data_IF_455520398626
#
_entry.id   IF_455520398626
#
_cell.length_a   1.000
_cell.length_b   1.000
_cell.length_c   1.000
_cell.angle_alpha   90.00
_cell.angle_beta   90.00
_cell.angle_gamma   90.00
#
_symmetry.space_group_name_H-M   'P 1'
#
loop_
_entity.id
_entity.type
_entity.pdbx_description
1 polymer ?
#
# COMPACT_ATOMS: atom_id res chain seq x y z
N UNK A 1 -92.22 28.30 25.15
CA UNK A 1 -91.16 27.48 25.79
C UNK A 1 -89.97 27.47 24.61
N UNK A 2 -89.15 27.94 23.99
CA UNK A 2 -88.44 27.87 23.13
C UNK A 2 -86.97 27.61 23.49
N UNK A 3 -86.38 25.83 23.32
CA UNK A 3 -85.60 25.05 23.53
C UNK A 3 -84.45 25.51 21.86
N UNK A 4 -83.29 25.84 22.78
CA UNK A 4 -82.41 26.67 21.76
C UNK A 4 -81.57 25.29 21.68
N UNK A 5 -81.84 24.95 19.89
CA UNK A 5 -80.96 23.70 19.26
C UNK A 5 -79.29 23.71 19.07
N UNK A 6 -78.62 24.99 19.37
CA UNK A 6 -76.96 24.88 18.76
C UNK A 6 -76.11 24.81 20.23
N UNK A 7 -76.11 23.81 20.71
CA UNK A 7 -75.02 23.18 21.57
C UNK A 7 -73.75 22.71 20.72
N UNK A 8 -72.51 23.99 20.87
CA UNK A 8 -71.60 23.72 19.63
C UNK A 8 -70.93 22.12 20.10
N UNK A 9 -70.41 20.96 19.93
CA UNK A 9 -69.48 20.11 20.05
C UNK A 9 -67.85 20.65 20.08
N UNK A 10 -67.39 20.12 21.61
CA UNK A 10 -66.30 20.88 22.02
C UNK A 10 -65.21 19.99 21.28
N UNK A 11 -65.12 20.71 20.44
CA UNK A 11 -64.03 20.04 19.01
C UNK A 11 -62.34 20.77 19.45
N UNK A 12 -62.51 20.66 20.80
CA UNK A 12 -60.72 21.04 21.15
C UNK A 12 -59.68 19.86 21.85
N UNK A 13 -60.29 18.91 21.39
CA UNK A 13 -59.51 17.42 22.61
C UNK A 13 -59.07 16.10 21.02
N UNK A 14 -59.77 16.66 20.21
CA UNK A 14 -59.38 15.94 18.52
C UNK A 14 -58.12 16.13 18.32
N UNK A 15 -58.17 17.90 18.01
CA UNK A 15 -56.97 18.31 17.53
C UNK A 15 -55.34 17.99 17.87
N UNK A 16 -55.30 18.16 19.46
CA UNK A 16 -54.41 17.55 20.47
C UNK A 16 -53.71 16.17 19.97
N UNK A 17 -54.86 15.34 20.18
CA UNK A 17 -54.68 13.99 19.55
C UNK A 17 -54.52 13.63 18.62
N UNK A 18 -54.74 14.23 17.43
CA UNK A 18 -54.45 13.98 16.12
C UNK A 18 -53.10 14.43 16.20
N UNK A 19 -52.55 15.62 16.30
CA UNK A 19 -50.94 15.99 16.46
C UNK A 19 -50.33 15.28 16.96
N UNK A 20 -50.18 14.83 18.07
CA UNK A 20 -49.60 13.94 18.73
C UNK A 20 -49.19 12.89 18.20
N UNK A 21 -50.54 12.09 17.49
CA UNK A 21 -50.14 11.00 16.62
C UNK A 21 -49.37 11.03 15.36
N UNK A 22 -49.66 12.21 14.72
CA UNK A 22 -48.33 12.86 13.36
C UNK A 22 -47.04 13.27 14.21
N UNK A 23 -47.27 13.57 15.12
CA UNK A 23 -45.73 13.98 16.16
C UNK A 23 -44.64 12.77 16.65
N UNK A 24 -45.79 11.54 16.46
CA UNK A 24 -44.91 10.61 16.78
C UNK A 24 -44.67 9.33 15.55
N UNK A 25 -45.39 9.38 14.87
CA UNK A 25 -45.27 8.99 13.32
C UNK A 25 -44.22 9.14 12.68
N UNK A 26 -43.75 10.93 12.72
CA UNK A 26 -42.95 11.58 12.47
C UNK A 26 -41.39 11.26 13.04
N UNK A 27 -41.52 11.23 14.08
CA UNK A 27 -40.16 10.80 15.21
C UNK A 27 -39.90 9.12 15.30
N UNK A 28 -40.91 8.64 15.02
CA UNK A 28 -40.66 7.22 14.86
C UNK A 28 -40.23 6.90 13.82
N UNK A 29 -40.40 7.42 12.13
CA UNK A 29 -40.16 7.55 11.05
C UNK A 29 -38.42 7.76 10.68
N UNK A 30 -38.08 9.27 11.25
CA UNK A 30 -36.75 9.80 11.73
C UNK A 30 -35.98 8.97 12.35
N UNK A 31 -36.47 8.59 13.81
CA UNK A 31 -35.46 7.48 13.95
C UNK A 31 -35.32 6.13 13.76
N UNK A 32 -36.03 5.03 12.70
CA UNK A 32 -35.92 4.39 11.48
C UNK A 32 -34.72 4.54 10.64
N UNK A 33 -35.46 5.43 9.76
CA UNK A 33 -34.14 6.52 9.11
C UNK A 33 -32.61 6.44 9.65
N UNK A 34 -32.49 6.78 10.96
CA UNK A 34 -31.08 7.13 11.48
C UNK A 34 -30.49 5.59 11.62
N UNK A 35 -31.45 5.11 12.24
CA UNK A 35 -30.99 3.81 12.78
C UNK A 35 -30.49 3.04 11.39
N UNK A 36 -31.37 3.02 10.25
CA UNK A 36 -30.84 2.48 9.48
C UNK A 36 -29.33 2.68 8.65
N UNK A 37 -29.38 4.69 8.74
CA UNK A 37 -28.11 4.89 8.03
C UNK A 37 -26.85 4.69 9.08
N UNK A 38 -27.25 4.40 10.21
CA UNK A 38 -25.49 4.05 10.90
C UNK A 38 -25.56 2.56 10.62
N UNK A 39 -27.20 2.06 10.89
CA UNK A 39 -26.35 0.37 10.57
C UNK A 39 -25.54 0.19 8.62
N UNK A 40 -26.01 0.98 7.61
CA UNK A 40 -25.46 1.05 6.51
C UNK A 40 -23.97 1.65 6.97
N UNK A 41 -23.67 2.53 7.36
CA UNK A 41 -22.32 2.84 7.68
C UNK A 41 -21.25 2.08 7.97
N UNK A 42 -22.14 1.52 9.28
CA UNK A 42 -21.32 0.25 9.88
C UNK A 42 -20.72 -0.60 8.68
N UNK A 43 -21.47 -1.46 8.43
CA UNK A 43 -21.71 -2.45 7.31
C UNK A 43 -19.99 -1.77 6.37
N UNK A 44 -20.10 -0.46 5.82
CA UNK A 44 -19.44 0.14 4.87
C UNK A 44 -18.10 0.17 5.27
N UNK A 45 -17.96 0.28 6.96
CA UNK A 45 -16.52 0.47 7.56
C UNK A 45 -15.97 -0.80 7.79
N UNK A 46 -16.57 -2.13 7.87
CA UNK A 46 -16.04 -3.95 8.07
C UNK A 46 -15.90 -3.77 6.35
N UNK A 47 -16.75 -3.47 5.64
CA UNK A 47 -16.52 -3.94 4.05
C UNK A 47 -14.91 -3.16 3.46
N UNK A 48 -14.90 -1.80 4.18
CA UNK A 48 -13.21 -0.83 4.02
C UNK A 48 -12.78 -1.70 4.60
N UNK A 49 -12.70 -1.85 5.91
CA UNK A 49 -11.54 -2.70 6.70
C UNK A 49 -11.10 -3.94 5.79
N UNK A 50 -11.71 -5.19 5.57
CA UNK A 50 -11.51 -6.11 4.83
C UNK A 50 -10.21 -6.50 3.84
N UNK A 51 -11.30 -4.84 2.66
CA UNK A 51 -10.35 -4.56 1.49
C UNK A 51 -8.83 -3.93 1.84
N UNK A 52 -8.74 -3.28 3.25
CA UNK A 52 -7.87 -2.52 3.94
C UNK A 52 -6.71 -4.02 4.23
N UNK A 53 -7.46 -5.12 4.52
CA UNK A 53 -6.60 -6.34 5.05
C UNK A 53 -6.22 -6.72 3.87
N UNK A 54 -6.59 -6.93 3.00
CA UNK A 54 -6.08 -7.58 1.83
C UNK A 54 -5.24 -7.32 0.98
N UNK A 55 -5.61 -5.38 0.86
CA UNK A 55 -4.17 -4.77 0.18
C UNK A 55 -3.10 -4.90 1.23
N UNK A 56 -3.12 -4.55 2.41
CA UNK A 56 -2.13 -5.07 3.60
C UNK A 56 -1.25 -6.43 3.24
N UNK A 57 -2.28 -7.33 3.14
CA UNK A 57 -1.53 -8.80 2.71
C UNK A 57 -0.72 -8.79 1.37
N UNK A 58 -1.08 -8.30 0.70
CA UNK A 58 -0.54 -8.39 -0.83
C UNK A 58 0.57 -7.85 -0.68
N UNK A 59 0.37 -6.51 0.22
CA UNK A 59 1.46 -5.12 0.54
C UNK A 59 2.81 -6.52 1.20
N UNK A 60 2.66 -7.34 2.00
CA UNK A 60 3.66 -8.03 2.89
C UNK A 60 4.19 -9.00 2.04
N UNK A 61 3.44 -9.62 0.76
CA UNK A 61 3.90 -10.41 -0.08
C UNK A 61 4.97 -9.92 -0.85
N UNK A 62 4.94 -8.89 -1.19
CA UNK A 62 5.93 -7.28 -1.72
C UNK A 62 6.81 -7.39 -0.72
N UNK A 63 6.78 -7.37 0.73
CA UNK A 63 8.08 -7.05 1.88
C UNK A 63 8.89 -8.44 1.72
N UNK A 64 8.27 -9.19 2.04
CA UNK A 64 8.75 -10.65 1.96
C UNK A 64 9.70 -11.03 0.67
N UNK A 65 8.83 -10.57 0.02
CA UNK A 65 10.13 -10.66 -1.41
C UNK A 65 11.04 -9.87 -1.44
N UNK A 66 11.08 -8.50 -1.17
CA UNK A 66 12.10 -7.49 -0.73
C UNK A 66 13.16 -8.48 -0.42
N UNK A 67 12.90 -9.08 0.76
CA UNK A 67 13.66 -9.51 1.92
C UNK A 67 14.33 -10.86 1.67
N UNK A 68 13.94 -11.47 0.33
CA UNK A 68 13.84 -12.90 0.12
C UNK A 68 15.02 -12.47 -1.23
N UNK A 69 14.67 -11.35 -1.79
CA UNK A 69 15.89 -10.61 -2.48
C UNK A 69 16.95 -10.37 -2.59
N UNK A 70 16.99 -9.30 -1.66
CA UNK A 70 18.17 -8.65 -1.33
C UNK A 70 19.59 -8.76 -1.35
N UNK A 71 19.76 -10.40 -0.71
CA UNK A 71 21.22 -10.85 -0.75
C UNK A 71 21.54 -10.85 -2.40
N UNK A 72 20.68 -11.12 -2.98
CA UNK A 72 20.99 -11.07 -4.61
C UNK A 72 21.45 -9.93 -5.10
N UNK A 73 20.66 -8.66 -4.53
CA UNK A 73 20.89 -7.73 -5.00
C UNK A 73 22.52 -6.90 -5.01
N UNK A 74 22.42 -7.45 -3.46
CA UNK A 74 23.84 -7.03 -2.53
C UNK A 74 24.92 -7.92 -3.49
N UNK A 75 25.06 -9.13 -3.78
CA UNK A 75 25.76 -9.63 -4.32
C UNK A 75 25.69 -8.83 -6.19
N UNK A 76 24.69 -9.09 -6.84
CA UNK A 76 24.87 -8.39 -8.50
C UNK A 76 25.52 -6.82 -8.59
N UNK A 77 25.61 -5.91 -7.20
CA UNK A 77 25.93 -5.11 -7.50
C UNK A 77 27.67 -4.89 -6.90
N UNK A 78 27.97 -5.95 -6.15
CA UNK A 78 29.41 -6.09 -5.75
C UNK A 78 30.38 -6.75 -7.30
N UNK A 79 29.05 -7.58 -8.20
CA UNK A 79 29.47 -8.20 -9.26
C UNK A 79 29.92 -7.33 -10.36
N UNK A 80 28.96 -6.09 -10.43
CA UNK A 80 28.74 -4.99 -11.24
C UNK A 80 30.03 -3.86 -10.82
N UNK A 81 30.43 -3.10 -9.28
CA UNK A 81 31.84 -2.60 -8.91
C UNK A 81 32.52 -3.40 -9.52
N UNK A 82 33.05 -4.49 -9.11
CA UNK A 82 34.42 -5.44 -9.29
C UNK A 82 34.53 -5.41 -11.19
N UNK A 83 33.29 -5.59 -11.69
CA UNK A 83 33.39 -5.46 -13.55
C UNK A 83 33.85 -4.21 -13.40
N UNK A 84 33.71 -2.79 -13.16
CA UNK A 84 33.88 -1.63 -13.51
C UNK A 84 35.15 -1.52 -12.75
N UNK A 85 35.76 -2.19 -11.62
CA UNK A 85 37.37 -2.03 -10.86
C UNK A 85 38.34 -2.55 -11.87
N UNK A 86 37.96 -3.81 -12.89
CA UNK A 86 38.95 -4.05 -13.79
C UNK A 86 39.56 -3.56 -14.71
N UNK A 87 39.88 -4.13 -15.80
CA UNK A 87 40.65 -3.49 -17.39
C UNK A 87 40.44 -2.37 -17.40
N UNK A 88 41.20 -1.53 -18.78
CA UNK A 88 40.19 -0.38 -19.67
C UNK A 88 39.66 -0.64 -20.46
N UNK A 89 39.62 -2.00 -20.77
CA UNK A 89 38.05 -2.54 -21.87
C UNK A 89 37.31 -3.14 -20.79
N UNK A 90 36.03 -2.76 -20.67
CA UNK A 90 35.11 -3.91 -20.41
C UNK A 90 34.44 -5.13 -21.07
N UNK A 91 34.65 -5.90 -20.99
CA UNK A 91 33.99 -7.18 -21.40
C UNK A 91 32.30 -6.71 -21.43
N UNK A 92 31.68 -7.19 -22.49
CA UNK A 92 30.25 -7.05 -22.87
C UNK A 92 29.46 -7.82 -22.35
N UNK A 93 28.38 -7.36 -21.40
CA UNK A 93 27.74 -7.77 -20.34
C UNK A 93 26.64 -8.18 -21.10
N UNK A 94 25.79 -9.74 -21.20
CA UNK A 94 24.24 -10.02 -21.88
C UNK A 94 23.54 -9.56 -21.05
N UNK A 95 23.40 -9.95 -19.68
CA UNK A 95 22.41 -9.52 -18.81
C UNK A 95 22.87 -9.43 -17.53
N UNK A 96 22.39 -8.34 -16.83
CA UNK A 96 22.95 -7.70 -15.47
C UNK A 96 21.89 -8.07 -14.42
N UNK A 97 20.70 -8.39 -15.09
CA UNK A 97 19.13 -8.90 -14.01
C UNK A 97 19.32 -7.84 -13.02
N UNK A 98 17.62 -7.19 -12.91
CA UNK A 98 17.45 -6.46 -11.71
C UNK A 98 16.02 -6.95 -10.87
N UNK A 99 16.04 -5.77 -9.73
CA UNK A 99 15.31 -6.49 -8.82
C UNK A 99 13.46 -6.22 -9.17
N UNK A 100 12.72 -6.57 -9.22
CA UNK A 100 11.22 -7.15 -9.78
C UNK A 100 10.67 -6.01 -9.35
N UNK A 101 10.23 -5.23 -9.95
CA UNK A 101 9.33 -3.76 -9.44
C UNK A 101 7.99 -4.38 -9.33
N UNK A 102 7.43 -4.46 -7.81
CA UNK A 102 5.97 -4.83 -7.41
C UNK A 102 5.55 -4.18 -6.96
N UNK A 103 4.10 -4.34 -7.24
CA UNK A 103 3.22 -2.92 -6.89
C UNK A 103 2.37 -3.43 -5.64
N UNK A 104 1.93 -2.88 -4.84
CA UNK A 104 0.66 -3.37 -4.11
C UNK A 104 -0.49 -2.27 -4.62
N UNK A 105 -1.88 -2.15 -4.38
CA UNK A 105 -2.51 -1.71 -4.36
C UNK A 105 -2.91 -0.64 -3.13
N UNK A 106 -3.12 1.15 -3.23
CA UNK A 106 -3.33 1.41 -1.78
C UNK A 106 -4.90 2.28 -2.00
N UNK A 107 -5.68 1.72 -2.80
CA UNK A 107 -7.16 2.19 -2.98
C UNK A 107 -7.93 2.59 -1.59
N UNK A 108 -7.92 1.41 -0.43
CA UNK A 108 -8.25 1.42 0.26
C UNK A 108 -8.48 2.81 1.78
N UNK A 109 -7.31 3.31 1.68
CA UNK A 109 -7.01 4.63 2.54
C UNK A 109 -7.30 5.93 1.84
N UNK A 110 -8.33 5.63 0.28
CA UNK A 110 -8.68 7.10 -0.48
C UNK A 110 -9.74 7.64 -0.11
N UNK A 111 -10.35 8.57 -0.27
CA UNK A 111 -11.68 9.13 -0.35
C UNK A 111 -11.80 9.30 1.78
N UNK A 112 -13.49 8.94 2.29
CA UNK A 112 -13.72 8.65 2.89
C UNK A 112 -13.48 7.61 4.20
N UNK A 113 -12.30 7.12 3.70
CA UNK A 113 -12.20 5.86 4.77
C UNK A 113 -11.17 6.26 6.28
N UNK A 114 -10.72 7.44 6.09
CA UNK A 114 -10.16 7.70 7.53
C UNK A 114 -11.02 7.99 8.54
N UNK A 115 -12.23 9.45 7.76
CA UNK A 115 -13.05 9.37 8.45
C UNK A 115 -14.36 8.54 9.06
N UNK A 116 -14.65 7.25 8.03
CA UNK A 116 -15.24 6.73 8.93
C UNK A 116 -14.73 5.70 9.51
N UNK A 117 -13.64 4.92 9.53
CA UNK A 117 -12.56 4.22 10.52
C UNK A 117 -13.18 5.46 11.53
N UNK A 118 -12.47 6.46 12.04
CA UNK A 118 -12.31 7.39 12.81
C UNK A 118 -13.89 7.44 14.10
N UNK A 119 -14.75 7.29 13.07
CA UNK A 119 -15.86 7.39 13.33
C UNK A 119 -16.47 6.09 14.13
N UNK A 120 -16.41 4.90 13.45
CA UNK A 120 -16.73 3.54 13.83
C UNK A 120 -15.83 2.80 14.70
N UNK A 121 -14.51 2.42 14.52
CA UNK A 121 -13.21 2.28 14.91
C UNK A 121 -12.74 3.23 15.83
N UNK A 122 -12.72 4.47 16.26
CA UNK A 122 -11.89 5.25 17.08
C UNK A 122 -10.64 5.90 16.27
N UNK A 123 -10.01 7.15 16.79
CA UNK A 123 -9.33 7.47 16.25
C UNK A 123 -7.69 7.39 15.90
N UNK A 124 -7.97 6.33 17.20
CA UNK A 124 -6.32 5.83 17.44
C UNK A 124 -6.54 4.52 16.54
N UNK A 125 -7.50 3.98 16.29
CA UNK A 125 -7.30 2.53 14.91
C UNK A 125 -6.98 3.36 13.61
N UNK A 126 -7.95 4.04 13.12
CA UNK A 126 -7.42 4.90 11.91
C UNK A 126 -6.37 5.97 12.09
N UNK A 127 -5.53 6.37 13.14
CA UNK A 127 -4.21 6.46 12.80
C UNK A 127 -3.03 5.52 11.84
N UNK A 128 -3.53 4.34 13.22
CA UNK A 128 -2.58 3.12 12.82
C UNK A 128 -2.75 2.89 11.52
N UNK A 129 -3.46 2.76 10.85
CA UNK A 129 -4.01 2.39 9.48
C UNK A 129 -3.37 3.27 8.40
N UNK A 130 -3.82 4.51 8.96
CA UNK A 130 -3.03 5.63 8.10
C UNK A 130 -1.01 5.55 7.99
N UNK A 131 -0.81 5.44 9.42
CA UNK A 131 0.64 5.32 9.16
C UNK A 131 1.20 4.17 8.21
N UNK A 132 0.65 3.10 8.35
CA UNK A 132 0.71 1.72 7.54
C UNK A 132 0.69 2.13 5.96
N UNK A 133 -0.68 2.70 5.51
CA UNK A 133 -0.67 3.53 4.64
C UNK A 133 0.82 4.57 3.77
N UNK A 134 0.93 5.43 4.81
CA UNK A 134 2.03 6.29 5.11
C UNK A 134 3.59 5.27 4.16
N UNK A 135 3.56 4.70 5.50
CA UNK A 135 4.83 3.37 5.21
C UNK A 135 4.55 2.89 3.67
N UNK A 136 3.70 1.99 3.06
CA UNK A 136 3.77 1.65 1.70
C UNK A 136 3.92 2.82 0.82
N UNK A 137 3.33 4.37 1.09
CA UNK A 137 3.89 5.23 -0.09
C UNK A 137 5.26 5.01 -0.38
N UNK A 138 6.11 5.38 0.61
CA UNK A 138 7.52 5.38 1.21
C UNK A 138 8.25 4.48 0.36
N UNK A 139 8.06 3.47 0.86
CA UNK A 139 8.21 2.34 0.44
C UNK A 139 8.38 2.24 -1.39
N UNK A 140 7.44 2.40 -2.15
CA UNK A 140 6.89 2.61 -3.31
C UNK A 140 7.95 3.75 -3.88
N UNK A 141 7.82 4.75 -3.09
CA UNK A 141 9.07 6.21 -3.87
C UNK A 141 9.94 5.74 -3.66
N UNK A 142 10.66 4.80 -2.49
CA UNK A 142 12.26 4.63 -2.69
C UNK A 142 12.58 3.43 -3.73
N UNK A 143 11.39 2.48 -3.65
CA UNK A 143 11.50 1.40 -5.19
C UNK A 143 11.49 2.19 -6.20
N UNK A 144 10.69 2.96 -6.57
CA UNK A 144 11.16 3.84 -7.95
C UNK A 144 12.55 4.42 -7.81
N UNK A 145 12.79 5.05 -7.02
CA UNK A 145 14.49 6.16 -7.16
C UNK A 145 15.04 4.49 -7.22
N UNK A 146 15.00 3.58 -6.71
CA UNK A 146 15.79 2.19 -6.88
C UNK A 146 15.77 1.82 -8.48
N UNK A 147 14.72 1.75 -9.03
CA UNK A 147 14.34 1.00 -10.16
C UNK A 147 15.21 2.17 -11.28
N UNK A 148 15.22 3.56 -11.32
CA UNK A 148 16.00 4.71 -12.07
C UNK A 148 17.55 4.19 -11.73
N UNK A 149 18.09 3.91 -10.98
CA UNK A 149 19.36 3.75 -10.42
C UNK A 149 19.65 2.16 -11.37
N UNK A 150 19.10 1.10 -11.22
CA UNK A 150 19.14 -0.20 -12.15
C UNK A 150 19.04 0.14 -13.66
N UNK A 151 18.24 1.28 -14.06
CA UNK A 151 18.10 1.52 -15.30
C UNK A 151 19.24 2.15 -15.83
N UNK A 152 19.73 3.21 -15.32
CA UNK A 152 21.04 3.70 -15.28
C UNK A 152 22.49 2.09 -15.42
N UNK A 153 22.50 1.59 -14.75
CA UNK A 153 23.43 0.38 -14.58
C UNK A 153 23.00 -0.54 -15.85
N UNK A 154 21.81 -0.54 -16.19
CA UNK A 154 21.49 -1.57 -17.54
C UNK A 154 22.09 -0.62 -18.96
N UNK A 155 22.38 0.53 -18.67
CA UNK A 155 22.98 0.98 -19.88
C UNK A 155 25.14 0.27 -20.11
N UNK A 156 25.10 -0.64 -19.25
CA UNK A 156 26.41 -1.60 -19.46
C UNK A 156 26.28 -2.40 -20.13
N UNK A 157 25.07 -2.54 -20.38
CA UNK A 157 24.97 -3.67 -21.32
C UNK A 157 24.98 -3.62 -22.75
N UNK A 158 24.79 -2.34 -22.95
CA UNK A 158 25.23 -1.72 -24.32
C UNK A 158 26.51 -1.26 -24.65
N UNK A 159 27.36 -1.08 -23.42
CA UNK A 159 28.63 -0.40 -23.68
C UNK A 159 29.71 -1.86 -23.76
N UNK A 160 29.86 -1.92 -25.15
CA UNK A 160 31.35 -2.71 -25.55
C UNK A 160 32.81 -1.51 -25.57
N UNK A 161 33.59 -2.22 -24.97
CA UNK A 161 35.32 -1.34 -25.18
C UNK A 161 35.61 -0.51 -23.83
N UNK A 162 36.08 0.69 -24.07
CA UNK A 162 37.03 1.44 -23.02
C UNK A 162 35.70 2.43 -22.47
N UNK A 163 35.32 2.48 -21.29
CA UNK A 163 34.56 2.99 -20.25
C UNK A 163 35.53 4.36 -19.90
N UNK A 164 35.08 5.65 -20.28
CA UNK A 164 36.02 7.14 -19.72
C UNK A 164 35.97 6.72 -18.58
N UNK A 165 36.74 7.18 -17.33
CA UNK A 165 36.75 7.75 -15.89
C UNK A 165 35.44 8.50 -15.87
N UNK A 166 35.09 9.46 -16.44
CA UNK A 166 33.71 10.28 -15.55
C UNK A 166 32.64 9.13 -15.69
N UNK A 167 32.23 8.16 -16.99
CA UNK A 167 31.76 7.26 -17.00
C UNK A 167 31.46 6.64 -15.83
N UNK A 168 32.42 5.97 -15.70
CA UNK A 168 32.84 4.88 -14.47
C UNK A 168 32.32 5.29 -13.35
N UNK A 169 32.72 6.56 -12.85
CA UNK A 169 32.67 6.97 -11.99
C UNK A 169 31.00 7.66 -11.50
N UNK A 170 30.13 7.88 -12.77
CA UNK A 170 28.88 8.09 -12.47
C UNK A 170 28.36 6.50 -12.07
N UNK A 171 28.90 5.82 -12.86
CA UNK A 171 27.71 4.25 -12.91
C UNK A 171 28.04 3.48 -11.02
N UNK A 172 29.60 4.34 -10.68
CA UNK A 172 29.58 3.50 -9.06
C UNK A 172 28.90 4.55 -8.44
N UNK A 173 28.27 5.60 -9.02
CA UNK A 173 27.58 6.18 -7.73
C UNK A 173 26.23 5.91 -8.22
N UNK A 174 25.99 5.38 -9.03
CA UNK A 174 24.54 4.58 -9.29
C UNK A 174 24.61 3.36 -8.08
N UNK A 175 25.56 2.33 -8.36
CA UNK A 175 25.92 1.49 -7.93
C UNK A 175 25.64 1.73 -6.10
N UNK A 176 26.05 2.91 -5.38
CA UNK A 176 26.42 3.38 -4.58
C UNK A 176 24.67 3.41 -3.99
N UNK A 177 24.22 4.50 -4.99
CA UNK A 177 22.66 4.59 -4.67
C UNK A 177 21.52 3.55 -4.74
N UNK A 178 21.86 2.25 -5.46
CA UNK A 178 21.19 0.99 -5.46
C UNK A 178 21.32 0.57 -4.07
N UNK A 179 22.55 0.48 -3.84
CA UNK A 179 23.26 -0.51 -2.39
C UNK A 179 22.39 0.35 -1.41
N UNK A 180 22.16 1.76 -1.10
CA UNK A 180 21.59 2.07 -0.36
C UNK A 180 20.22 2.10 -0.27
N UNK A 181 19.79 2.09 -1.44
CA UNK A 181 17.89 1.94 -1.57
C UNK A 181 17.65 0.45 -1.21
N UNK A 182 18.46 -0.47 -1.47
CA UNK A 182 18.22 -1.77 -0.64
C UNK A 182 18.53 -2.60 0.53
N UNK A 183 19.65 -1.19 1.33
CA UNK A 183 19.21 -1.32 2.68
C UNK A 183 18.27 -0.66 3.15
N UNK A 184 17.94 0.76 2.76
CA UNK A 184 16.40 1.11 3.31
C UNK A 184 15.34 0.34 2.98
N UNK A 185 14.88 -0.27 1.77
CA UNK A 185 13.52 -0.97 1.52
C UNK A 185 13.40 -2.13 2.21
N UNK A 186 14.98 -2.76 2.67
CA UNK A 186 14.88 -4.06 3.49
C UNK A 186 14.48 -3.83 5.25
N UNK A 187 15.37 -2.55 5.33
CA UNK A 187 15.09 -2.07 6.85
C UNK A 187 13.33 -2.18 6.90
N UNK A 188 12.67 -1.19 6.01
CA UNK A 188 11.62 -0.71 6.09
C UNK A 188 10.71 -2.19 6.11
N UNK A 189 10.77 -3.31 5.29
CA UNK A 189 10.35 -4.13 4.93
C UNK A 189 10.32 -4.87 6.31
N UNK A 190 11.14 -5.25 6.86
CA UNK A 190 11.21 -5.85 8.45
C UNK A 190 10.50 -4.95 8.97
N UNK A 191 10.23 -3.69 9.41
CA UNK A 191 9.75 -2.81 10.67
C UNK A 191 8.09 -3.02 10.11
N UNK A 192 7.81 -3.16 8.70
CA UNK A 192 6.76 -2.54 7.91
C UNK A 192 6.10 -4.39 8.42
N UNK A 193 6.46 -5.50 7.83
CA UNK A 193 5.76 -7.01 8.13
C UNK A 193 5.53 -6.99 9.84
N UNK A 194 6.73 -6.48 10.81
CA UNK A 194 6.08 -6.45 12.14
C UNK A 194 5.15 -5.88 12.73
N UNK A 195 4.89 -5.03 12.21
CA UNK A 195 3.80 -4.15 12.35
C UNK A 195 2.68 -4.47 12.34
N UNK A 196 2.48 -4.96 10.11
CA UNK A 196 1.18 -6.03 9.73
C UNK A 196 0.99 -6.76 10.93
N UNK A 197 2.03 -7.63 11.37
CA UNK A 197 1.68 -9.37 12.14
C UNK A 197 0.99 -8.38 13.24
N UNK A 198 1.31 -7.27 14.49
CA UNK A 198 0.84 -7.23 14.97
C UNK A 198 -0.92 -6.01 15.50
N UNK A 199 -0.97 -6.08 14.11
CA UNK A 199 -2.65 -5.49 13.43
C UNK A 199 -3.62 -7.25 13.29
N UNK A 200 -2.92 -8.50 13.41
CA UNK A 200 -3.50 -10.10 13.06
C UNK A 200 -3.65 -9.46 11.36
N UNK A 201 -2.82 -8.75 10.60
CA UNK A 201 -2.71 -9.14 9.30
C UNK A 201 -1.94 -10.70 8.86
N UNK A 202 -2.20 -11.31 8.21
CA UNK A 202 -1.80 -12.64 7.87
C UNK A 202 -0.51 -12.72 7.15
N UNK A 203 0.57 -12.49 7.23
CA UNK A 203 1.85 -12.01 6.86
C UNK A 203 3.05 -12.78 6.05
N UNK A 204 1.91 -14.44 6.44
CA UNK A 204 3.05 -15.92 5.68
C UNK A 204 1.57 -16.70 5.65
N UNK A 205 0.96 -16.71 4.92
CA UNK A 205 -0.19 -17.61 4.18
C UNK A 205 0.45 -16.97 2.84
N UNK A 206 0.77 -16.07 2.54
CA UNK A 206 0.58 -16.16 1.14
C UNK A 206 1.99 -16.76 0.76
N UNK A 207 2.06 -17.32 -0.61
CA UNK A 207 3.42 -18.40 -0.59
C UNK A 207 4.44 -17.39 -1.83
N UNK A 208 5.62 -16.71 -1.76
CA UNK A 208 6.10 -16.09 -2.91
C UNK A 208 6.01 -16.77 -4.23
N UNK A 209 5.37 -15.73 -4.70
CA UNK A 209 4.96 -15.53 -6.41
C UNK A 209 5.31 -16.62 -7.68
N UNK A 210 7.17 -16.88 -7.14
CA UNK A 210 8.27 -17.30 -7.81
C UNK A 210 9.32 -18.50 -7.04
N UNK A 211 10.14 -18.82 -7.77
CA UNK A 211 11.24 -19.36 -7.15
C UNK A 211 12.36 -18.42 -7.27
N UNK A 212 12.80 -17.76 -6.11
CA UNK A 212 14.16 -17.02 -5.75
C UNK A 212 15.37 -17.53 -7.22
N UNK A 213 15.21 -18.67 -7.38
CA UNK A 213 16.39 -18.88 -8.35
C UNK A 213 15.98 -18.36 -9.59
N UNK A 214 14.77 -18.10 -9.93
CA UNK A 214 14.33 -18.21 -11.51
C UNK A 214 14.65 -16.52 -11.30
N UNK A 215 14.81 -15.84 -10.37
CA UNK A 215 14.87 -13.83 -10.31
C UNK A 215 15.96 -13.69 -10.80
N UNK A 216 15.70 -12.96 -12.40
CA UNK A 216 16.88 -12.27 -12.61
C UNK A 216 18.08 -11.92 -12.31
N UNK A 217 17.77 -11.36 -10.81
CA UNK A 217 18.93 -10.52 -10.18
C UNK A 217 19.48 -11.73 -9.16
N UNK A 218 18.98 -12.73 -9.28
CA UNK A 218 19.31 -13.93 -8.22
C UNK A 218 20.23 -15.01 -9.29
N UNK A 219 20.32 -14.83 -10.54
CA UNK A 219 21.44 -15.62 -11.66
C UNK A 219 22.31 -15.14 -11.74
N UNK A 220 23.53 -16.00 -11.95
CA UNK A 220 24.46 -15.10 -12.45
C UNK A 220 25.17 -14.44 -13.25
N UNK A 221 25.79 -13.09 -13.42
CA UNK A 221 25.45 -12.19 -14.46
C UNK A 221 26.19 -13.14 -15.63
N UNK A 222 25.84 -13.24 -16.68
CA UNK A 222 26.48 -13.19 -17.62
C UNK A 222 27.14 -12.69 -18.61
N UNK A 223 28.32 -12.80 -18.81
CA UNK A 223 29.13 -12.41 -20.01
C UNK A 223 28.86 -13.18 -21.26
N UNK A 224 29.40 -11.96 -22.47
CA UNK A 224 29.57 -12.66 -23.86
C UNK A 224 30.80 -12.79 -23.60
N UNK A 225 31.05 -14.65 -24.00
CA UNK A 225 32.33 -14.65 -23.88
C UNK A 225 33.34 -14.27 -25.54
N UNK A 226 34.12 -13.40 -25.51
CA UNK A 226 34.27 -13.08 -26.56
C UNK A 226 35.54 -14.03 -27.46
#
# INVERSE_FOLDING_TARGET
MNANPYARPRRGRGLVGEFLVVMLGVLVALALEQGLSDWQEARRADDTLLAMHEEMRDFAVVLRLRQATSPCVVQRLQELDDHLSGADSLPAIEAIGRTPYLFSSRSGWRGGAPELLSRHRGPRQAQVYGEIYQGMEEFALLAQQEQANWARLQTLQEAEGAVDAPRRWRLREEIAGARNANLLLTAIADQMLQRLASMDVDVDSAPLPVDMRERAVCQPMSRVEG
#
